data_IF_006713122784
#
_entry.id   IF_006713122784
#
_cell.length_a   1.000
_cell.length_b   1.000
_cell.length_c   1.000
_cell.angle_alpha   90.00
_cell.angle_beta   90.00
_cell.angle_gamma   90.00
#
_symmetry.space_group_name_H-M   'P 1'
#
loop_
_entity.id
_entity.type
_entity.pdbx_description
1 polymer ?
#
# COMPACT_ATOMS: atom_id res chain seq x y z
N UNK A 1 9.33 3.75 -6.48
CA UNK A 1 8.41 5.02 -6.29
C UNK A 1 9.12 5.44 -5.14
N UNK A 2 9.86 6.98 -4.66
CA UNK A 2 10.20 7.74 -3.64
C UNK A 2 9.23 8.95 -3.27
N UNK A 3 8.80 8.94 -1.99
CA UNK A 3 8.33 10.16 -1.68
C UNK A 3 9.39 11.48 -2.23
N UNK A 4 8.43 12.16 -2.31
CA UNK A 4 9.46 14.05 -3.12
C UNK A 4 9.37 14.67 -2.19
N UNK A 5 10.57 15.43 -2.18
CA UNK A 5 10.19 16.84 -1.00
C UNK A 5 8.94 17.31 -0.38
N UNK A 6 8.11 17.70 -1.74
CA UNK A 6 7.03 18.28 -1.32
C UNK A 6 5.87 17.02 -0.62
N UNK A 7 6.35 15.94 -0.72
CA UNK A 7 5.77 15.19 -0.14
C UNK A 7 5.70 14.61 1.76
N UNK A 8 7.32 14.98 1.81
CA UNK A 8 7.48 15.18 3.33
C UNK A 8 7.26 16.46 3.93
N UNK A 9 6.93 17.53 2.88
CA UNK A 9 6.61 18.73 3.81
C UNK A 9 5.24 19.00 4.09
N UNK A 10 4.32 17.70 3.93
CA UNK A 10 3.10 17.65 3.78
C UNK A 10 2.24 16.48 3.53
N UNK A 11 2.52 15.53 4.46
CA UNK A 11 2.83 13.92 4.91
C UNK A 11 1.31 13.57 4.30
N UNK A 12 0.11 14.44 5.34
CA UNK A 12 -1.15 14.45 5.47
C UNK A 12 -1.73 14.50 3.99
N UNK A 13 -1.44 15.51 3.75
CA UNK A 13 -1.62 16.18 2.05
C UNK A 13 -1.32 14.88 0.76
N UNK A 14 -0.17 14.61 0.97
CA UNK A 14 0.44 13.17 0.08
C UNK A 14 -0.58 12.16 0.49
N UNK A 15 -1.16 11.29 1.48
CA UNK A 15 -1.63 10.39 1.61
C UNK A 15 -2.99 10.53 1.25
N UNK A 16 -3.73 11.78 1.20
CA UNK A 16 -5.08 12.14 0.80
C UNK A 16 -4.89 11.67 -0.78
N UNK A 17 -4.18 12.64 -1.22
CA UNK A 17 -4.33 11.95 -2.52
C UNK A 17 -3.91 10.88 -3.13
N UNK A 18 -2.76 10.31 -2.32
CA UNK A 18 -3.00 8.98 -2.76
C UNK A 18 -4.23 8.31 -2.58
N UNK A 19 -4.78 8.03 -1.72
CA UNK A 19 -6.24 7.68 -1.33
C UNK A 19 -7.32 7.71 -2.62
N UNK A 20 -7.33 9.35 -2.78
CA UNK A 20 -8.37 9.82 -3.74
C UNK A 20 -7.64 8.84 -5.49
N UNK A 21 -6.05 8.94 -5.36
CA UNK A 21 -5.90 8.49 -6.93
C UNK A 21 -6.27 6.97 -6.69
N UNK A 22 -5.82 6.28 -5.69
CA UNK A 22 -5.80 4.80 -5.99
C UNK A 22 -7.48 4.11 -5.46
N UNK A 23 -8.36 5.09 -5.43
CA UNK A 23 -9.97 4.88 -5.35
C UNK A 23 -10.21 4.89 -6.90
N UNK A 24 -9.50 6.02 -7.39
CA UNK A 24 -9.72 6.29 -8.80
C UNK A 24 -9.30 5.19 -10.03
N UNK A 25 -8.17 4.53 -9.58
CA UNK A 25 -7.86 4.19 -10.55
C UNK A 25 -7.59 2.46 -10.19
N UNK A 26 -8.63 2.11 -9.27
CA UNK A 26 -8.64 1.17 -8.08
C UNK A 26 -7.31 0.19 -8.25
N UNK A 27 -6.33 0.92 -7.66
CA UNK A 27 -5.67 0.43 -7.40
C UNK A 27 -5.20 -0.61 -5.85
N UNK A 28 -5.08 -1.63 -5.75
CA UNK A 28 -4.70 -2.48 -5.00
C UNK A 28 -3.24 -2.80 -4.53
N UNK A 29 -3.09 -1.91 -3.13
CA UNK A 29 -1.66 -1.90 -2.60
C UNK A 29 -1.89 -2.16 -1.06
N UNK A 30 -2.69 -2.65 -0.34
CA UNK A 30 -2.75 -3.47 0.81
C UNK A 30 -2.30 -4.70 0.84
N UNK A 31 -1.85 -4.92 1.35
CA UNK A 31 -1.28 -6.15 1.96
C UNK A 31 -2.50 -7.42 2.11
N UNK A 32 -3.72 -7.04 2.44
CA UNK A 32 -4.81 -8.01 2.47
C UNK A 32 -5.29 -8.13 0.90
N UNK A 33 -4.83 -7.52 -0.04
CA UNK A 33 -4.92 -7.97 -1.39
C UNK A 33 -3.88 -8.28 -2.39
N UNK A 34 -2.88 -8.60 -1.23
CA UNK A 34 -1.54 -9.44 -2.18
C UNK A 34 -1.56 -10.61 -1.64
N UNK A 35 -0.87 -11.48 -2.43
CA UNK A 35 -1.09 -13.24 -2.34
C UNK A 35 0.18 -13.94 -1.39
N UNK A 36 0.93 -12.50 -0.98
CA UNK A 36 2.19 -12.99 -0.20
C UNK A 36 1.05 -12.78 1.67
N UNK A 37 0.41 -12.27 1.18
CA UNK A 37 -0.25 -12.26 2.80
C UNK A 37 -0.91 -13.61 3.44
N UNK A 38 -0.82 -14.26 4.82
CA UNK A 38 -1.45 -15.18 5.05
C UNK A 38 -2.18 -14.74 6.46
N UNK A 39 -3.81 -14.59 5.65
CA UNK A 39 -4.76 -14.42 6.56
C UNK A 39 -4.92 -14.39 8.11
N UNK A 40 -4.37 -16.04 8.01
CA UNK A 40 -4.68 -16.83 9.23
C UNK A 40 -3.62 -16.35 10.38
N UNK A 41 -2.23 -15.80 9.95
CA UNK A 41 -1.05 -15.77 10.93
C UNK A 41 -0.75 -14.49 10.78
N UNK A 42 -1.67 -13.15 10.01
CA UNK A 42 -1.11 -11.68 9.78
C UNK A 42 0.29 -11.80 9.13
N UNK A 43 0.52 -12.58 8.63
CA UNK A 43 1.93 -12.82 8.32
C UNK A 43 2.49 -12.74 6.71
N UNK A 44 3.58 -12.38 6.47
CA UNK A 44 3.65 -11.90 5.15
C UNK A 44 5.14 -13.33 4.42
N UNK A 45 4.95 -13.81 3.50
CA UNK A 45 5.77 -15.28 3.09
C UNK A 45 7.30 -14.19 2.74
N UNK A 46 7.25 -13.19 2.34
CA UNK A 46 8.39 -12.42 1.99
C UNK A 46 9.08 -11.75 3.20
N UNK A 47 8.52 -12.12 4.68
CA UNK A 47 8.77 -11.47 5.62
C UNK A 47 8.87 -10.07 5.94
N UNK A 48 8.15 -9.60 5.54
CA UNK A 48 7.66 -7.62 5.47
C UNK A 48 7.29 -7.68 6.57
N UNK A 49 7.37 -6.47 7.45
CA UNK A 49 7.29 -6.39 8.81
C UNK A 49 5.63 -6.35 8.68
N UNK A 50 5.01 -7.26 9.92
CA UNK A 50 3.69 -7.37 9.44
C UNK A 50 2.76 -6.21 10.11
N UNK A 51 3.70 -5.27 10.93
CA UNK A 51 2.74 -4.15 11.93
C UNK A 51 2.22 -3.30 10.88
N UNK A 52 2.48 -2.92 10.00
CA UNK A 52 2.06 -2.63 8.31
C UNK A 52 0.46 -3.19 7.68
N UNK A 53 0.24 -4.42 8.36
CA UNK A 53 -1.45 -5.10 7.84
C UNK A 53 -2.28 -4.95 8.30
N UNK A 54 -2.08 -4.21 9.66
CA UNK A 54 -3.29 -3.83 10.39
C UNK A 54 -3.64 -2.54 11.04
N UNK A 55 -3.87 -1.75 9.98
CA UNK A 55 -3.77 -0.15 10.20
C UNK A 55 -4.43 0.39 9.34
N UNK A 56 -4.63 2.05 9.42
CA UNK A 56 -5.20 2.85 8.08
C UNK A 56 -4.15 3.27 7.23
N UNK A 57 -4.98 3.41 6.14
CA UNK A 57 -4.15 3.33 4.79
C UNK A 57 -3.89 4.32 4.73
N UNK A 58 -2.11 4.23 4.23
CA UNK A 58 -0.98 5.13 4.64
C UNK A 58 -0.22 5.06 3.14
N UNK A 59 0.50 5.47 2.08
CA UNK A 59 1.60 5.78 1.30
C UNK A 59 2.81 5.95 1.84
N UNK A 60 2.59 7.27 2.85
CA UNK A 60 4.08 7.68 3.49
C UNK A 60 3.74 7.76 4.75
N UNK A 61 4.85 6.82 5.81
CA UNK A 61 5.05 7.15 6.74
C UNK A 61 5.64 8.35 7.80
N UNK A 62 5.25 8.92 9.22
CA UNK A 62 5.43 9.97 9.52
C UNK A 62 7.01 10.26 9.67
N UNK A 63 7.85 9.49 9.26
CA UNK A 63 9.61 9.29 9.28
C UNK A 63 9.66 9.25 7.93
N UNK A 64 8.23 9.80 6.99
CA UNK A 64 8.80 9.68 5.31
C UNK A 64 9.23 8.71 4.22
N UNK A 65 9.43 7.21 5.33
CA UNK A 65 9.51 5.72 4.52
C UNK A 65 7.98 5.54 3.83
N UNK A 66 8.08 4.67 2.53
CA UNK A 66 6.76 4.50 1.78
C UNK A 66 6.20 3.24 3.27
N UNK A 67 4.94 3.20 2.87
CA UNK A 67 4.17 2.63 3.85
C UNK A 67 3.26 1.38 2.65
N UNK A 68 4.11 0.75 2.01
CA UNK A 68 3.24 -0.23 1.00
C UNK A 68 4.93 -1.17 0.31
N UNK A 69 4.65 -2.60 0.53
CA UNK A 69 5.36 -3.42 -0.08
C UNK A 69 5.51 -3.57 -1.60
N UNK A 70 6.54 -2.91 -2.25
CA UNK A 70 6.58 -2.97 -3.93
C UNK A 70 6.50 -4.66 -4.28
N UNK A 71 5.79 -5.52 -3.63
CA UNK A 71 5.38 -7.12 -3.99
C UNK A 71 4.33 -6.77 -5.11
N UNK A 72 3.84 -5.94 -5.55
CA UNK A 72 2.34 -6.21 -6.45
C UNK A 72 2.57 -6.56 -7.61
N UNK A 73 3.43 -7.41 -8.17
CA UNK A 73 3.67 -7.83 -9.43
C UNK A 73 3.27 -9.26 -9.93
N UNK A 74 2.63 -9.79 -9.09
CA UNK A 74 2.80 -11.23 -9.44
C UNK A 74 1.07 -11.18 -9.55
N UNK A 75 0.44 -10.75 -11.02
CA UNK A 75 -0.79 -10.42 -11.42
C UNK A 75 -1.58 -11.50 -11.50
N UNK A 76 -2.64 -11.79 -10.62
CA UNK A 76 -4.01 -13.00 -10.97
C UNK A 76 -4.77 -11.91 -11.91
N UNK A 77 -5.34 -12.31 -12.89
CA UNK A 77 -6.10 -11.57 -13.58
C UNK A 77 -7.14 -11.10 -12.95
N UNK A 78 -7.38 -9.35 -13.11
CA UNK A 78 -8.60 -8.65 -12.81
C UNK A 78 -9.33 -8.86 -13.75
N UNK A 79 -10.96 -9.71 -13.30
CA UNK A 79 -11.82 -9.91 -14.20
C UNK A 79 -11.86 -8.51 -14.52
N UNK A 80 -12.21 -8.18 -15.80
CA UNK A 80 -13.07 -6.85 -15.93
C UNK A 80 -14.39 -6.84 -15.47
N UNK A 81 -14.44 -5.85 -14.86
CA UNK A 81 -15.87 -5.14 -14.23
C UNK A 81 -16.88 -5.15 -15.42
N UNK A 82 -18.36 -5.57 -15.12
CA UNK A 82 -19.24 -5.45 -16.57
C UNK A 82 -19.54 -3.77 -16.02
#
# INVERSE_FOLDING_TARGET
>A
MRATPDDLENVDLANKRFSEESRRYAFHYRCESCAHVQPSSSSCSLGYPNHFLVGPVRAIEADGNLSFCKYFELGETVPERP
#
